data_IF_125209315346
#
_entry.id   IF_125209315346
#
_cell.length_a   1.000
_cell.length_b   1.000
_cell.length_c   1.000
_cell.angle_alpha   90.00
_cell.angle_beta   90.00
_cell.angle_gamma   90.00
#
_symmetry.space_group_name_H-M   'P 1'
#
loop_
_entity.id
_entity.type
_entity.pdbx_description
1 polymer ?
#
# COMPACT_ATOMS: atom_id res chain seq x y z
N UNK A 1 17.41 -24.74 5.90
CA UNK A 1 16.56 -23.83 6.73
C UNK A 1 17.62 -22.18 5.96
N UNK A 2 16.83 -21.44 5.07
CA UNK A 2 17.06 -19.94 5.11
C UNK A 2 16.71 -19.54 6.26
N UNK A 3 17.83 -19.21 6.91
CA UNK A 3 17.90 -18.37 8.19
C UNK A 3 17.47 -16.96 8.77
N UNK A 4 16.49 -16.56 8.85
CA UNK A 4 16.55 -15.15 8.96
C UNK A 4 16.61 -14.38 10.39
N UNK A 5 17.22 -12.79 9.81
CA UNK A 5 18.01 -12.03 10.86
C UNK A 5 17.27 -11.13 11.12
N UNK A 6 17.16 -11.12 12.91
CA UNK A 6 16.41 -10.16 13.71
C UNK A 6 16.93 -8.98 13.96
N UNK A 7 16.79 -8.12 13.51
CA UNK A 7 17.16 -6.60 14.11
C UNK A 7 16.21 -5.71 14.89
N UNK A 8 17.08 -4.91 15.53
CA UNK A 8 16.15 -3.66 16.18
C UNK A 8 15.37 -2.54 15.34
N UNK A 9 14.06 -2.07 15.31
CA UNK A 9 13.90 -0.96 14.96
C UNK A 9 14.72 -0.34 15.11
N UNK A 10 15.37 0.31 16.00
CA UNK A 10 16.15 1.74 16.36
C UNK A 10 17.53 1.51 15.49
N UNK A 11 17.91 0.01 15.40
CA UNK A 11 19.09 0.05 14.43
C UNK A 11 19.18 0.62 13.06
N UNK A 12 17.99 0.98 12.20
CA UNK A 12 17.91 1.35 11.14
C UNK A 12 17.10 2.81 11.06
N UNK A 13 16.73 3.18 9.82
CA UNK A 13 16.20 4.13 8.97
C UNK A 13 15.35 3.36 7.94
N UNK A 14 13.80 3.50 7.50
CA UNK A 14 13.07 3.07 6.84
C UNK A 14 12.50 4.44 6.28
N UNK A 15 12.20 4.23 4.74
CA UNK A 15 10.83 5.27 4.60
C UNK A 15 9.33 3.82 4.08
N UNK A 16 9.31 2.54 5.01
CA UNK A 16 8.98 1.94 4.62
C UNK A 16 7.29 2.19 5.86
N UNK A 17 5.97 2.06 6.03
CA UNK A 17 5.36 2.34 6.88
C UNK A 17 3.68 1.86 6.32
N UNK A 18 2.80 1.65 7.42
CA UNK A 18 1.78 1.26 6.99
C UNK A 18 0.75 2.76 6.62
N UNK A 19 1.39 3.72 7.65
CA UNK A 19 0.20 5.32 6.55
C UNK A 19 0.51 5.58 5.58
N UNK A 20 1.50 5.42 5.02
CA UNK A 20 1.96 5.80 3.77
C UNK A 20 1.74 4.86 2.15
N UNK A 21 0.59 4.93 2.51
CA UNK A 21 -0.35 4.51 0.77
C UNK A 21 0.37 4.94 -0.58
N UNK A 22 1.38 6.05 -0.57
CA UNK A 22 1.58 6.63 -1.63
C UNK A 22 2.76 5.70 -2.22
N UNK A 23 3.59 4.91 -1.56
CA UNK A 23 4.48 4.49 -2.32
C UNK A 23 5.12 4.09 -3.82
N UNK A 24 3.92 3.56 -4.18
CA UNK A 24 4.20 3.18 -5.91
C UNK A 24 4.95 4.20 -6.50
N UNK A 25 5.89 3.85 -7.56
CA UNK A 25 6.90 4.77 -7.97
C UNK A 25 7.74 5.29 -7.02
N UNK A 26 7.90 5.08 -5.86
CA UNK A 26 9.35 5.65 -5.30
C UNK A 26 10.20 4.51 -4.68
N UNK A 27 11.12 4.98 -4.18
CA UNK A 27 12.39 4.23 -3.87
C UNK A 27 12.11 3.71 -2.61
N UNK A 28 12.56 2.59 -2.22
CA UNK A 28 12.28 2.32 -0.22
C UNK A 28 13.68 2.06 -0.41
N UNK A 29 13.88 2.25 0.90
CA UNK A 29 15.43 2.12 1.61
C UNK A 29 15.37 1.70 3.12
N UNK A 30 16.49 0.74 3.57
CA UNK A 30 16.85 0.10 4.73
C UNK A 30 18.79 0.76 4.71
N UNK A 31 18.55 2.02 5.94
CA UNK A 31 20.01 2.52 6.18
C UNK A 31 20.08 2.26 7.36
N UNK A 32 21.20 1.22 8.04
CA UNK A 32 21.67 1.33 9.31
C UNK A 32 21.98 2.92 9.95
N UNK A 33 21.57 2.86 11.15
CA UNK A 33 22.37 4.40 11.65
C UNK A 33 23.49 4.73 11.83
N UNK A 34 24.42 3.73 11.41
CA UNK A 34 25.88 4.47 11.03
C UNK A 34 26.74 4.22 9.65
N UNK A 35 25.15 4.24 9.08
CA UNK A 35 25.34 4.81 7.53
C UNK A 35 25.51 3.24 6.25
N UNK A 36 25.83 2.13 6.97
CA UNK A 36 26.27 1.23 6.48
C UNK A 36 25.29 0.51 5.31
N UNK A 37 25.76 0.10 4.53
CA UNK A 37 24.44 -1.31 4.04
C UNK A 37 24.36 -2.31 5.02
N UNK A 38 23.22 -2.79 4.53
CA UNK A 38 22.60 -4.26 5.23
C UNK A 38 23.45 -5.16 4.55
N UNK A 39 24.24 -6.30 4.64
CA UNK A 39 24.83 -7.85 3.88
C UNK A 39 23.72 -8.52 3.20
N UNK A 40 23.36 -9.16 2.20
CA UNK A 40 22.61 -9.57 1.64
C UNK A 40 21.78 -10.61 2.39
N UNK A 41 20.42 -10.74 2.40
CA UNK A 41 19.94 -11.52 3.50
C UNK A 41 18.39 -11.35 3.38
N UNK A 42 17.64 -12.02 4.19
CA UNK A 42 16.36 -11.55 4.53
C UNK A 42 16.47 -11.74 6.55
N UNK A 43 15.72 -10.07 6.68
CA UNK A 43 15.52 -9.92 7.96
C UNK A 43 14.17 -9.62 8.45
N UNK A 44 14.33 -9.79 9.81
CA UNK A 44 12.65 -9.99 10.40
C UNK A 44 13.08 -8.57 11.65
N UNK A 45 12.25 -7.75 11.68
CA UNK A 45 11.87 -6.56 12.75
C UNK A 45 10.29 -6.92 13.48
N UNK A 46 10.41 -6.83 14.78
CA UNK A 46 9.31 -7.38 16.05
C UNK A 46 9.45 -6.11 16.58
N UNK A 47 8.52 -4.94 16.60
CA UNK A 47 8.31 -3.74 17.47
C UNK A 47 7.26 -4.48 18.73
N UNK A 48 7.52 -4.77 19.99
CA UNK A 48 6.30 -5.14 20.98
C UNK A 48 6.27 -3.92 21.84
N UNK A 49 5.46 -2.76 21.46
CA UNK A 49 5.57 -1.86 22.96
C UNK A 49 4.25 -1.58 22.98
N UNK A 50 3.84 -1.63 24.30
CA UNK A 50 2.78 -1.48 24.98
C UNK A 50 1.85 -2.40 24.47
N UNK A 51 0.44 -1.41 24.04
CA UNK A 51 -0.59 -2.92 22.96
C UNK A 51 -0.37 -2.64 21.47
N UNK A 52 0.75 -2.65 20.94
CA UNK A 52 1.15 -2.43 19.26
C UNK A 52 2.33 -3.39 19.12
N UNK A 53 1.82 -4.30 18.37
CA UNK A 53 2.66 -5.45 17.90
C UNK A 53 2.94 -4.70 16.05
N UNK A 54 4.22 -5.01 15.58
CA UNK A 54 4.50 -4.54 14.38
C UNK A 54 5.70 -5.97 14.13
N UNK A 55 5.45 -6.53 13.08
CA UNK A 55 6.15 -7.21 12.77
C UNK A 55 6.70 -6.65 10.82
N UNK A 56 8.16 -6.60 10.20
CA UNK A 56 8.40 -6.53 8.64
C UNK A 56 9.34 -7.36 9.00
N UNK A 57 9.30 -8.25 7.49
CA UNK A 57 9.75 -8.84 6.77
C UNK A 57 10.41 -8.21 5.69
N UNK A 58 11.85 -8.62 5.45
CA UNK A 58 12.30 -7.92 4.15
C UNK A 58 13.66 -8.49 3.32
N UNK A 59 14.20 -8.61 1.94
CA UNK A 59 15.04 -9.21 2.15
C UNK A 59 16.05 -7.99 1.28
N UNK A 60 17.38 -8.37 1.74
CA UNK A 60 18.53 -7.37 1.03
C UNK A 60 19.14 -8.06 -0.31
N UNK A 61 19.37 -7.68 -1.09
CA UNK A 61 20.01 -8.10 -2.46
C UNK A 61 21.93 -7.98 -2.34
N UNK A 62 22.63 -8.39 -3.22
CA UNK A 62 23.81 -8.25 -3.19
C UNK A 62 24.70 -7.16 -3.10
N UNK A 63 23.89 -6.29 -3.37
CA UNK A 63 23.84 -4.63 -3.58
C UNK A 63 23.38 -3.77 -2.39
N UNK A 64 22.71 -4.65 -1.42
CA UNK A 64 22.61 -4.01 -0.25
C UNK A 64 21.11 -3.12 -0.58
N UNK A 65 20.52 -3.30 -1.44
CA UNK A 65 19.38 -2.91 -1.67
C UNK A 65 17.99 -3.81 -1.06
N UNK A 66 17.06 -3.21 -0.85
CA UNK A 66 15.57 -4.28 -0.19
C UNK A 66 15.55 -4.65 -2.11
N UNK A 67 14.82 -5.23 -1.87
CA UNK A 67 14.23 -6.65 -3.21
C UNK A 67 13.15 -7.28 -2.95
N UNK A 68 12.19 -7.99 -4.02
CA UNK A 68 11.11 -8.57 -4.36
C UNK A 68 10.06 -8.24 -3.49
N UNK A 69 9.83 -8.63 -1.72
CA UNK A 69 8.85 -8.48 -1.45
C UNK A 69 8.66 -8.17 -0.12
N UNK A 70 8.33 -7.00 0.36
CA UNK A 70 8.22 -6.28 2.02
C UNK A 70 7.14 -6.67 2.51
N UNK A 71 6.92 -7.65 3.50
CA UNK A 71 5.33 -7.73 4.08
C UNK A 71 5.63 -7.04 5.50
N UNK A 72 4.59 -6.48 6.09
CA UNK A 72 4.22 -6.33 7.37
C UNK A 72 3.10 -6.75 7.48
N UNK A 73 3.11 -6.49 9.27
CA UNK A 73 1.75 -6.33 10.22
C UNK A 73 1.60 -5.61 11.03
N UNK A 74 0.52 -4.84 11.44
CA UNK A 74 0.46 -3.76 12.12
C UNK A 74 -1.20 -4.01 12.95
N UNK A 75 -1.82 -3.86 14.08
CA UNK A 75 -2.76 -4.10 14.31
C UNK A 75 -3.27 -5.27 13.84
N UNK A 76 -4.56 -4.83 13.00
CA UNK A 76 -4.91 -5.34 12.40
C UNK A 76 -5.18 -5.75 10.52
N UNK A 77 -4.47 -4.97 10.64
CA UNK A 77 -3.75 -4.54 8.89
C UNK A 77 -2.31 -5.64 8.73
N UNK A 78 -2.52 -6.05 7.23
CA UNK A 78 -1.42 -6.59 6.77
C UNK A 78 -0.91 -5.99 5.60
N UNK A 79 0.50 -5.33 5.33
CA UNK A 79 0.88 -5.12 3.82
C UNK A 79 1.62 -5.50 3.35
N UNK A 80 1.52 -5.28 2.24
CA UNK A 80 2.58 -5.92 1.23
C UNK A 80 3.43 -5.20 0.02
N UNK A 81 4.47 -4.88 -0.09
CA UNK A 81 5.29 -3.68 -1.24
C UNK A 81 5.79 -5.41 -1.62
N UNK A 82 5.68 -4.98 -3.16
CA UNK A 82 5.90 -5.94 -4.48
C UNK A 82 7.15 -4.61 -5.21
N UNK A 83 8.38 -5.15 -4.92
CA UNK A 83 9.36 -4.44 -5.63
C UNK A 83 9.73 -4.76 -6.98
N UNK A 84 10.44 -3.58 -7.70
CA UNK A 84 11.16 -3.86 -8.94
C UNK A 84 12.64 -3.50 -8.91
N UNK A 85 13.94 -4.02 -8.54
CA UNK A 85 14.80 -3.13 -7.93
C UNK A 85 14.18 -2.69 -6.62
N UNK A 86 14.86 -1.40 -6.32
CA UNK A 86 14.38 -0.83 -5.04
C UNK A 86 13.15 0.01 -5.08
N UNK A 87 12.54 -0.16 -6.16
CA UNK A 87 11.11 1.07 -6.90
C UNK A 87 10.05 0.01 -6.35
N UNK A 88 8.89 0.43 -5.26
CA UNK A 88 7.53 -0.01 -5.55
C UNK A 88 6.54 0.14 -7.19
N UNK A 89 6.30 -1.09 -7.15
CA UNK A 89 5.83 -1.91 -8.61
C UNK A 89 4.54 -1.61 -7.90
N UNK A 90 4.18 -2.23 -7.05
CA UNK A 90 2.58 -2.76 -6.26
C UNK A 90 2.53 -2.49 -4.66
N UNK A 91 1.96 -1.86 -4.04
CA UNK A 91 1.32 -1.82 -3.21
C UNK A 91 0.02 -2.63 -2.34
N UNK A 92 -0.26 -3.94 -1.42
CA UNK A 92 -1.44 -4.28 -1.22
C UNK A 92 -1.56 -4.04 0.69
N UNK A 93 -2.86 -3.64 1.13
CA UNK A 93 -3.34 -3.80 2.22
C UNK A 93 -4.36 -4.41 2.50
N UNK A 94 -4.32 -5.21 3.66
CA UNK A 94 -5.43 -6.25 4.10
C UNK A 94 -6.09 -5.60 5.21
N UNK A 95 -7.06 -6.11 5.89
CA UNK A 95 -7.31 -5.90 6.91
C UNK A 95 -7.78 -7.54 7.11
N UNK A 96 -6.85 -7.66 8.13
CA UNK A 96 -6.64 -9.29 8.83
C UNK A 96 -8.16 -9.81 9.53
N UNK A 97 -8.58 -9.02 10.10
CA UNK A 97 -9.65 -9.55 10.86
C UNK A 97 -11.18 -9.92 9.65
N UNK A 98 -11.00 -9.39 8.91
CA UNK A 98 -12.32 -9.33 7.65
C UNK A 98 -11.43 -10.30 6.87
N UNK A 99 -10.64 -10.76 6.69
CA UNK A 99 -9.81 -11.00 5.73
C UNK A 99 -9.75 -10.57 4.26
N UNK A 100 -9.16 -9.76 4.29
CA UNK A 100 -10.06 -8.82 2.77
C UNK A 100 -8.90 -7.69 2.47
N UNK A 101 -8.87 -7.52 1.28
CA UNK A 101 -8.00 -6.70 0.59
C UNK A 101 -9.04 -5.27 1.23
N UNK A 102 -8.24 -4.18 1.29
CA UNK A 102 -9.02 -2.90 1.36
C UNK A 102 -8.43 -1.95 0.60
N UNK A 103 -6.86 -2.09 0.27
CA UNK A 103 -6.30 -0.99 -0.97
C UNK A 103 -5.16 -1.74 -1.72
N UNK A 104 -5.19 -1.44 -2.75
CA UNK A 104 -4.46 -2.10 -4.10
C UNK A 104 -3.83 -0.73 -4.79
N UNK A 105 -2.64 -0.53 -4.61
CA UNK A 105 -1.59 0.44 -5.42
C UNK A 105 -1.33 -0.48 -6.08
N UNK A 106 -0.99 0.00 -7.71
CA UNK A 106 -0.11 0.06 -8.58
C UNK A 106 0.61 0.69 -10.19
N UNK A 107 1.61 0.58 -10.65
CA UNK A 107 2.07 1.59 -11.23
C UNK A 107 1.24 0.59 -13.05
N UNK A 108 1.14 1.65 -13.35
CA UNK A 108 0.31 1.04 -15.20
C UNK A 108 0.92 2.37 -15.90
N UNK A 109 1.82 2.35 -16.77
CA UNK A 109 2.21 2.69 -18.04
C UNK A 109 3.40 3.96 -16.25
N UNK A 110 3.18 5.31 -17.07
CA UNK A 110 3.83 6.44 -16.10
C UNK A 110 2.37 6.81 -14.95
N UNK A 111 1.52 6.13 -14.69
CA UNK A 111 0.13 6.48 -14.40
C UNK A 111 0.52 5.34 -12.49
N UNK A 112 -0.19 5.88 -11.35
CA UNK A 112 -0.56 5.14 -10.36
C UNK A 112 -2.16 4.52 -10.22
N UNK A 113 -2.16 3.74 -10.18
CA UNK A 113 -3.72 3.27 -10.37
C UNK A 113 -4.00 3.05 -8.98
N UNK A 114 -5.35 3.48 -7.77
CA UNK A 114 -5.21 2.82 -6.69
C UNK A 114 -6.58 2.69 -6.53
N UNK A 115 -7.00 1.55 -6.06
CA UNK A 115 -8.30 0.81 -5.67
C UNK A 115 -8.37 0.99 -4.40
N UNK A 116 -9.90 1.10 -3.65
CA UNK A 116 -9.94 0.82 -2.35
C UNK A 116 -11.08 0.20 -2.06
N UNK A 117 -11.43 -0.92 -1.46
CA UNK A 117 -12.49 -1.51 -1.21
C UNK A 117 -13.28 -1.40 0.22
N UNK A 118 -14.60 -2.13 0.05
CA UNK A 118 -15.22 -2.36 1.62
C UNK A 118 -15.00 -3.77 1.59
N UNK A 119 -16.07 -4.46 2.14
CA UNK A 119 -16.57 -5.51 3.22
C UNK A 119 -16.91 -6.48 1.45
N UNK A 120 -16.52 -7.50 1.52
CA UNK A 120 -16.15 -8.57 0.60
C UNK A 120 -15.97 -8.07 -0.61
N UNK A 121 -14.91 -7.72 -0.42
CA UNK A 121 -13.94 -6.96 -1.91
C UNK A 121 -14.50 -5.89 -3.05
N UNK A 122 -15.80 -5.33 -2.44
CA UNK A 122 -16.46 -4.19 -3.48
C UNK A 122 -15.57 -2.85 -3.59
N UNK A 123 -15.15 -2.32 -4.63
CA UNK A 123 -14.30 -1.54 -5.12
C UNK A 123 -15.48 -0.24 -4.96
N UNK A 124 -15.00 1.04 -4.04
CA UNK A 124 -15.54 1.81 -3.79
C UNK A 124 -14.84 3.12 -4.02
N UNK A 125 -13.75 3.31 -4.84
CA UNK A 125 -13.16 4.19 -4.86
C UNK A 125 -11.73 3.59 -6.02
N UNK A 126 -11.59 3.95 -7.00
CA UNK A 126 -10.11 3.88 -8.12
C UNK A 126 -10.15 5.51 -8.48
N UNK A 127 -8.80 5.34 -8.40
CA UNK A 127 -7.84 6.66 -8.66
C UNK A 127 -6.87 6.12 -9.81
N UNK A 128 -6.98 7.56 -10.79
CA UNK A 128 -5.28 6.95 -11.48
C UNK A 128 -4.28 8.59 -11.34
N UNK A 129 -3.47 8.43 -10.66
CA UNK A 129 -2.55 9.70 -10.67
C UNK A 129 -1.73 9.12 -11.77
N UNK A 130 -1.65 10.60 -12.47
CA UNK A 130 -0.11 11.09 -13.22
C UNK A 130 0.60 12.22 -13.20
N UNK A 131 2.00 11.81 -12.47
CA UNK A 131 2.50 13.43 -12.26
C UNK A 131 2.09 13.52 -10.93
N UNK A 132 1.92 12.96 -9.93
CA UNK A 132 1.12 13.76 -8.83
C UNK A 132 -0.18 14.39 -8.92
N UNK A 133 -0.79 14.33 -10.01
CA UNK A 133 -2.36 15.10 -10.17
C UNK A 133 -3.43 13.67 -10.40
N UNK A 134 -4.08 14.18 -9.92
CA UNK A 134 -5.51 12.75 -10.51
C UNK A 134 -5.95 13.15 -11.74
N UNK A 135 -6.19 12.14 -12.31
CA UNK A 135 -6.32 12.32 -13.78
C UNK A 135 -8.02 11.62 -14.14
N UNK A 136 -8.18 10.63 -13.26
CA UNK A 136 -9.15 10.05 -12.87
C UNK A 136 -9.84 9.46 -11.49
N UNK A 137 -10.57 9.87 -11.40
CA UNK A 137 -11.65 9.06 -10.04
C UNK A 137 -12.96 8.82 -10.24
N UNK A 138 -12.89 7.46 -9.60
CA UNK A 138 -14.43 6.98 -9.50
C UNK A 138 -14.24 6.37 -8.07
N UNK A 139 -15.85 7.39 -7.48
CA UNK A 139 -15.52 6.99 -6.54
C UNK A 139 -17.29 7.06 -5.79
N UNK A 140 -17.75 5.84 -5.39
CA UNK A 140 -18.94 5.11 -4.66
C UNK A 140 -18.68 5.34 -3.58
N UNK A 141 -20.00 5.43 -2.57
CA UNK A 141 -20.68 5.50 -1.78
C UNK A 141 -21.56 4.25 -1.35
N UNK A 142 -21.54 3.39 -0.47
CA UNK A 142 -22.07 2.36 0.06
C UNK A 142 -22.79 2.33 1.54
N UNK A 143 -23.92 1.87 2.11
CA UNK A 143 -24.04 1.54 2.94
C UNK A 143 -23.01 0.81 4.47
N UNK A 144 -23.33 0.98 5.52
CA UNK A 144 -22.37 -0.13 6.51
C UNK A 144 -22.19 -1.58 6.08
N UNK A 145 -23.23 -1.62 5.23
CA UNK A 145 -23.04 -3.18 5.28
C UNK A 145 -22.46 -3.59 3.16
N UNK A 146 -22.38 -2.29 2.88
CA UNK A 146 -21.55 -2.56 1.52
C UNK A 146 -22.92 -3.11 0.38
N UNK A 147 -24.16 -3.30 0.89
CA UNK A 147 -25.05 -3.91 0.38
C UNK A 147 -25.74 -2.97 -0.67
N UNK A 148 -25.41 -1.61 0.07
CA UNK A 148 -26.50 -0.70 -1.09
C UNK A 148 -26.03 0.77 -1.44
N UNK A 149 -25.89 1.19 -2.77
CA UNK A 149 -25.18 1.47 -3.35
C UNK A 149 -26.09 3.68 -2.94
N UNK A 150 -25.38 4.63 -2.69
CA UNK A 150 -26.35 5.43 -2.28
C UNK A 150 -25.32 6.93 -3.44
N UNK A 151 -24.01 6.97 -3.55
CA UNK A 151 -23.60 7.69 -4.79
C UNK A 151 -22.74 7.46 -5.36
N UNK A 152 -22.32 7.46 -6.62
CA UNK A 152 -21.34 7.30 -7.36
C UNK A 152 -20.70 8.68 -8.21
N UNK A 153 -19.79 8.62 -8.31
CA UNK A 153 -19.36 9.85 -9.02
C UNK A 153 -17.85 9.47 -9.94
N UNK A 154 -18.28 9.88 -11.53
CA UNK A 154 -17.01 9.29 -12.13
C UNK A 154 -16.30 11.15 -12.40
N UNK A 155 -15.07 11.53 -12.71
CA UNK A 155 -14.30 11.95 -12.98
C UNK A 155 -12.80 11.80 -13.85
N UNK A 156 -13.00 12.43 -14.88
CA UNK A 156 -11.71 12.16 -16.01
C UNK A 156 -11.70 13.26 -16.73
N UNK A 157 -10.45 13.62 -16.38
CA UNK A 157 -9.91 15.03 -16.80
C UNK A 157 -9.47 14.91 -18.35
N UNK A 158 -8.65 13.46 -18.27
CA UNK A 158 -8.20 12.89 -19.99
C UNK A 158 -9.57 13.49 -21.24
N UNK A 159 -10.71 13.04 -20.58
CA UNK A 159 -11.54 13.26 -21.50
C UNK A 159 -12.92 14.68 -21.48
N UNK A 160 -12.37 15.52 -20.23
CA UNK A 160 -13.59 15.85 -19.82
C UNK A 160 -15.04 15.76 -19.24
N UNK A 161 -14.65 14.24 -18.17
CA UNK A 161 -16.19 13.68 -18.45
C UNK A 161 -16.12 14.28 -16.72
N UNK A 162 -17.19 14.93 -16.25
CA UNK A 162 -17.99 14.54 -14.70
C UNK A 162 -19.45 14.05 -14.86
N UNK A 163 -19.43 12.74 -14.58
CA UNK A 163 -20.92 12.21 -14.61
C UNK A 163 -21.07 12.19 -13.04
N UNK A 164 -22.38 12.32 -12.09
CA UNK A 164 -22.16 12.07 -10.93
C UNK A 164 -24.28 10.78 -11.01
N UNK A 165 -23.99 10.38 -9.68
CA UNK A 165 -25.00 8.99 -9.89
C UNK A 165 -25.61 9.78 -8.27
N UNK A 166 -27.02 10.26 -8.09
CA UNK A 166 -27.23 10.53 -6.57
C UNK A 166 -28.30 9.78 -6.43
N UNK A 167 -28.55 8.16 -6.15
CA UNK A 167 -29.21 7.24 -5.51
C UNK A 167 -30.77 8.27 -4.71
N UNK A 168 -30.45 8.83 -4.38
CA UNK A 168 -31.91 9.77 -3.38
C UNK A 168 -31.96 11.10 -4.25
N UNK A 169 -31.29 11.81 -5.58
CA UNK A 169 -31.68 12.90 -6.45
C UNK A 169 -30.49 12.61 -7.59
N UNK A 170 -31.63 12.30 -8.48
CA UNK A 170 -31.00 12.07 -9.85
C UNK A 170 -31.10 13.86 -10.46
N UNK A 171 -29.56 14.24 -10.09
CA UNK A 171 -28.72 15.14 -11.22
C UNK A 171 -28.57 14.51 -12.36
#
# INVERSE_FOLDING_TARGET
MFSQTKIDYADFSSNVGIDDHDKVGKEIYFIKKDSSKFNPGKYIVEVKQDNTEMTMLFEINEEGSPSGIIEGKYHKYKYKYTLKGNIVEKFDLYNMNLNQLVVEEFAKNDSIVSNYYLQNNQKITEKIKYKGKTIYENNCRYDNSGLKLYICSITDETKGEKIGYDAENHI
#
